data_IF_603890896233
#
_entry.id   IF_603890896233
#
_cell.length_a   1.000
_cell.length_b   1.000
_cell.length_c   1.000
_cell.angle_alpha   90.00
_cell.angle_beta   90.00
_cell.angle_gamma   90.00
#
_symmetry.space_group_name_H-M   'P 1'
#
loop_
_entity.id
_entity.type
_entity.pdbx_description
1 polymer ?
#
# COMPACT_ATOMS: atom_id res chain seq x y z
N UNK A 1 -0.64 -41.38 8.75
CA UNK A 1 -0.46 -40.04 9.01
C UNK A 1 1.13 -39.93 8.42
N UNK A 2 1.11 -38.58 7.56
CA UNK A 2 2.71 -38.72 7.36
C UNK A 2 3.20 -37.04 7.66
N UNK A 3 4.59 -36.94 8.23
CA UNK A 3 4.62 -35.81 9.14
C UNK A 3 5.98 -35.30 8.10
N UNK A 4 6.16 -34.06 7.44
CA UNK A 4 7.26 -33.71 6.28
C UNK A 4 7.74 -32.44 7.42
N UNK A 5 8.86 -32.81 7.71
CA UNK A 5 9.42 -31.17 8.08
C UNK A 5 10.65 -30.65 6.81
N UNK A 6 9.76 -29.61 6.79
CA UNK A 6 11.46 -28.82 5.73
C UNK A 6 11.19 -28.98 4.68
N UNK A 7 10.20 -30.24 3.69
CA UNK A 7 10.26 -31.24 2.24
C UNK A 7 10.95 -29.82 1.20
N UNK A 8 10.89 -28.74 1.46
CA UNK A 8 11.54 -27.83 0.42
C UNK A 8 13.13 -27.58 0.76
N UNK A 9 13.40 -28.23 1.79
CA UNK A 9 14.82 -28.04 1.92
C UNK A 9 16.07 -27.94 0.70
N UNK A 10 17.09 -27.32 -0.03
CA UNK A 10 18.01 -27.21 -0.74
C UNK A 10 16.72 -27.19 -2.32
N UNK A 11 15.74 -27.41 -2.42
CA UNK A 11 15.01 -27.68 -3.55
C UNK A 11 14.65 -26.17 -4.50
N UNK A 12 15.07 -26.08 -5.82
CA UNK A 12 14.39 -25.22 -6.55
C UNK A 12 12.67 -24.79 -6.43
N UNK A 13 12.13 -23.42 -6.72
CA UNK A 13 10.94 -23.63 -6.18
C UNK A 13 10.25 -24.09 -7.35
N UNK A 14 10.09 -24.77 -8.56
CA UNK A 14 9.64 -25.28 -9.53
C UNK A 14 9.37 -26.75 -8.92
N UNK A 15 10.50 -27.73 -7.96
CA UNK A 15 10.78 -28.49 -7.17
C UNK A 15 9.82 -28.75 -6.12
N UNK A 16 10.21 -28.05 -5.37
CA UNK A 16 9.16 -27.58 -3.90
C UNK A 16 7.89 -27.38 -4.43
N UNK A 17 7.09 -27.42 -5.59
CA UNK A 17 5.49 -27.21 -5.71
C UNK A 17 5.68 -28.21 -6.58
N UNK A 18 6.10 -29.12 -7.00
CA UNK A 18 6.40 -30.69 -7.56
C UNK A 18 6.38 -31.58 -6.13
N UNK A 19 7.02 -31.48 -5.41
CA UNK A 19 6.79 -32.11 -4.37
C UNK A 19 5.79 -32.00 -3.50
N UNK A 20 5.10 -31.09 -2.95
CA UNK A 20 4.20 -30.60 -2.47
C UNK A 20 2.71 -31.21 -2.82
N UNK A 21 2.63 -31.13 -4.29
CA UNK A 21 2.16 -32.07 -4.89
C UNK A 21 1.77 -33.81 -4.91
N UNK A 22 2.67 -34.15 -4.77
CA UNK A 22 3.31 -35.73 -4.37
C UNK A 22 2.84 -35.99 -2.92
N UNK A 23 2.98 -34.95 -1.87
CA UNK A 23 2.65 -35.18 -0.87
C UNK A 23 1.14 -35.22 -0.97
N UNK A 24 0.38 -33.96 -0.92
CA UNK A 24 -0.90 -34.27 -1.10
C UNK A 24 -1.54 -35.04 -1.28
N UNK A 25 -0.94 -35.95 -2.80
CA UNK A 25 -1.76 -37.08 -3.56
C UNK A 25 -1.48 -38.28 -2.75
N UNK A 26 -0.43 -38.44 -1.45
CA UNK A 26 -0.50 -39.77 -0.43
C UNK A 26 -1.63 -39.74 0.31
N UNK A 27 -2.31 -41.16 0.45
CA UNK A 27 -3.25 -41.45 1.62
C UNK A 27 -3.12 -41.05 2.80
N UNK A 28 -4.14 -40.33 3.10
CA UNK A 28 -3.88 -39.77 4.38
C UNK A 28 -3.85 -38.95 5.23
N UNK A 29 -3.55 -38.32 6.11
CA UNK A 29 -3.55 -36.81 6.95
C UNK A 29 -2.15 -36.67 6.99
N UNK A 30 -1.20 -35.22 6.12
CA UNK A 30 -0.03 -34.55 5.90
C UNK A 30 0.21 -33.22 6.74
N UNK A 31 1.24 -33.56 7.68
CA UNK A 31 1.26 -31.85 8.26
C UNK A 31 2.70 -31.75 7.79
N UNK A 32 2.93 -30.63 7.45
CA UNK A 32 3.60 -30.22 6.58
C UNK A 32 4.46 -28.94 7.30
N UNK A 33 5.53 -29.12 7.79
CA UNK A 33 6.08 -27.81 8.67
C UNK A 33 7.12 -26.64 7.39
N UNK A 34 7.14 -25.73 6.92
CA UNK A 34 7.84 -24.94 6.07
C UNK A 34 8.00 -23.69 5.83
N UNK A 35 8.99 -22.97 5.67
CA UNK A 35 8.82 -22.10 5.40
C UNK A 35 9.39 -21.04 4.34
N UNK A 36 9.24 -22.01 3.38
CA UNK A 36 8.98 -21.22 2.19
C UNK A 36 7.40 -20.55 1.95
N UNK A 37 7.95 -19.42 1.01
CA UNK A 37 6.45 -18.82 0.60
C UNK A 37 6.17 -19.75 -0.56
N UNK A 38 6.28 -20.76 -1.19
CA UNK A 38 6.23 -21.17 -2.46
C UNK A 38 5.05 -22.47 -2.01
N UNK A 39 5.27 -22.93 -0.96
CA UNK A 39 4.54 -23.84 -0.40
C UNK A 39 3.62 -23.88 -0.37
N UNK A 40 3.63 -22.32 1.00
CA UNK A 40 2.42 -21.97 1.97
C UNK A 40 1.33 -20.96 0.87
N UNK A 41 1.91 -20.44 -0.22
CA UNK A 41 1.08 -20.12 -1.71
C UNK A 41 0.33 -20.68 -2.21
N UNK A 42 0.11 -22.51 -1.90
CA UNK A 42 -0.52 -23.65 -2.49
C UNK A 42 -1.44 -24.40 -1.83
N UNK A 43 -1.19 -24.11 -0.39
CA UNK A 43 -2.45 -24.63 0.42
C UNK A 43 -3.23 -23.76 0.94
N UNK A 44 -4.39 -24.70 0.37
CA UNK A 44 -6.11 -23.97 0.86
C UNK A 44 -5.71 -23.14 2.18
N UNK A 45 -6.16 -22.30 2.57
CA UNK A 45 -6.35 -21.11 3.47
C UNK A 45 -6.99 -21.78 4.48
N UNK A 46 -7.45 -22.62 4.60
CA UNK A 46 -8.35 -23.42 5.71
C UNK A 46 -7.12 -24.64 6.33
N UNK A 47 -6.39 -24.31 5.06
CA UNK A 47 -5.12 -25.79 5.91
C UNK A 47 -4.30 -24.62 6.60
N UNK A 48 -3.67 -23.58 6.67
CA UNK A 48 -2.91 -22.76 7.10
C UNK A 48 -2.90 -22.25 8.25
N UNK A 49 -1.52 -23.01 9.41
CA UNK A 49 -1.30 -22.54 10.63
C UNK A 49 -0.08 -21.78 11.04
N UNK A 50 -0.52 -20.51 11.41
CA UNK A 50 0.94 -19.23 11.85
C UNK A 50 1.37 -19.90 13.02
N UNK A 51 2.27 -20.57 13.29
CA UNK A 51 2.98 -20.06 14.63
C UNK A 51 3.86 -19.29 14.96
N UNK A 52 3.90 -18.49 15.79
CA UNK A 52 4.38 -17.43 16.47
C UNK A 52 5.30 -17.71 18.06
N UNK A 53 6.29 -17.16 18.71
CA UNK A 53 6.97 -17.62 20.13
C UNK A 53 5.82 -15.90 20.50
N UNK A 54 4.71 -16.21 21.67
CA UNK A 54 4.73 -15.10 22.62
C UNK A 54 5.49 -15.21 24.04
N UNK A 55 5.47 -14.27 24.65
CA UNK A 55 5.49 -14.32 26.13
C UNK A 55 5.50 -15.29 27.42
N UNK A 56 4.36 -15.81 26.70
CA UNK A 56 3.66 -17.15 27.81
C UNK A 56 3.83 -18.30 26.30
N UNK A 57 4.24 -18.17 25.81
CA UNK A 57 4.13 -19.49 25.25
C UNK A 57 4.29 -19.73 23.10
N UNK A 58 3.59 -20.85 22.74
CA UNK A 58 3.71 -20.84 21.25
C UNK A 58 2.12 -20.65 21.28
N UNK A 59 2.20 -19.28 20.41
CA UNK A 59 0.39 -18.76 19.57
C UNK A 59 0.22 -19.43 18.58
N UNK A 60 -0.90 -20.17 18.26
CA UNK A 60 -1.22 -20.69 16.84
C UNK A 60 -2.01 -19.95 16.10
N UNK A 61 -2.48 -19.19 14.89
CA UNK A 61 -3.45 -18.66 14.65
C UNK A 61 -3.40 -19.32 13.36
N UNK A 62 -4.96 -18.51 12.78
CA UNK A 62 -4.98 -19.74 11.73
C UNK A 62 -6.43 -18.53 10.47
N UNK A 63 -6.58 -18.79 9.33
CA UNK A 63 -7.88 -18.01 8.39
C UNK A 63 -9.04 -18.10 9.64
N UNK A 64 -9.97 -17.33 10.10
CA UNK A 64 -11.30 -17.61 10.69
C UNK A 64 -12.10 -17.75 9.07
N UNK A 65 -12.25 -18.86 8.62
CA UNK A 65 -12.90 -19.22 7.48
C UNK A 65 -14.70 -18.88 7.60
N UNK A 66 -15.22 -18.98 8.59
CA UNK A 66 -16.61 -19.15 9.29
C UNK A 66 -16.97 -17.21 8.86
N UNK A 67 -15.99 -16.65 9.20
CA UNK A 67 -16.07 -14.98 9.42
C UNK A 67 -16.30 -14.17 7.83
N UNK A 68 -15.84 -14.73 6.30
CA UNK A 68 -15.73 -14.47 5.70
C UNK A 68 -16.59 -14.44 4.60
N UNK A 69 -16.94 -13.84 3.96
CA UNK A 69 -17.88 -13.99 2.26
C UNK A 69 -17.32 -14.49 1.44
N UNK A 70 -17.87 -15.22 1.11
CA UNK A 70 -17.47 -16.00 -0.58
C UNK A 70 -16.25 -15.05 -1.16
N UNK A 71 -16.77 -13.80 -1.63
CA UNK A 71 -16.15 -13.13 -2.58
C UNK A 71 -14.56 -12.62 -1.67
N UNK A 72 -15.02 -12.26 -0.33
CA UNK A 72 -13.73 -11.99 0.58
C UNK A 72 -12.67 -12.58 0.44
N UNK A 73 -13.21 -14.28 0.83
CA UNK A 73 -12.27 -15.35 0.78
C UNK A 73 -11.43 -15.17 -0.32
N UNK A 74 -11.89 -15.20 -1.63
CA UNK A 74 -11.94 -15.34 -2.67
C UNK A 74 -10.87 -14.42 -2.96
N UNK A 75 -10.90 -13.01 -3.03
CA UNK A 75 -9.36 -11.92 -2.98
C UNK A 75 -8.43 -12.47 -1.96
N UNK A 76 -9.05 -13.10 -0.97
CA UNK A 76 -7.75 -13.26 -0.06
C UNK A 76 -6.80 -14.51 -0.33
N UNK A 77 -7.33 -15.34 -0.86
CA UNK A 77 -6.79 -16.50 -1.73
C UNK A 77 -5.64 -15.77 -2.74
N UNK A 78 -6.60 -14.69 -3.43
CA UNK A 78 -5.80 -14.72 -5.05
C UNK A 78 -5.00 -13.61 -4.64
N UNK A 79 -5.38 -12.48 -3.89
CA UNK A 79 -4.50 -11.15 -3.61
C UNK A 79 -3.62 -11.77 -2.72
N UNK A 80 -3.76 -12.44 -1.81
CA UNK A 80 -2.66 -12.51 -0.58
C UNK A 80 -1.63 -13.53 -1.08
N UNK A 81 -3.24 -14.75 -0.73
CA UNK A 81 -2.26 -16.22 -0.36
C UNK A 81 -1.35 -16.48 -1.24
N UNK A 82 -2.23 -16.66 -3.19
CA UNK A 82 -1.45 -16.75 -3.96
C UNK A 82 -0.55 -16.50 -4.17
N UNK A 83 -0.50 -15.04 -4.08
CA UNK A 83 0.27 -14.20 -4.89
C UNK A 83 1.66 -13.06 -4.17
N UNK A 84 1.28 -13.49 -2.76
CA UNK A 84 2.09 -13.15 -1.81
C UNK A 84 2.70 -14.38 -0.59
N UNK A 85 2.37 -15.50 -0.97
CA UNK A 85 3.21 -16.13 0.58
C UNK A 85 4.04 -15.59 1.54
N UNK A 86 4.67 -14.92 1.02
CA UNK A 86 5.88 -14.33 2.06
C UNK A 86 5.13 -13.80 3.41
N UNK A 87 3.97 -12.77 2.83
CA UNK A 87 3.68 -12.50 4.18
C UNK A 87 3.04 -12.92 5.19
N UNK A 88 3.11 -14.44 5.12
CA UNK A 88 3.26 -15.49 6.40
C UNK A 88 4.39 -15.12 7.30
N UNK A 89 5.46 -14.56 6.91
CA UNK A 89 6.68 -14.66 7.49
C UNK A 89 6.85 -13.55 7.91
N UNK A 90 6.18 -12.38 7.69
CA UNK A 90 6.18 -10.86 7.63
C UNK A 90 5.94 -10.83 9.46
N UNK A 91 7.37 -9.74 9.92
CA UNK A 91 7.24 -9.24 11.00
C UNK A 91 6.11 -7.90 11.32
N UNK A 92 5.44 -7.62 9.99
CA UNK A 92 4.66 -6.99 10.37
C UNK A 92 4.40 -6.47 8.62
N UNK A 93 3.18 -6.02 8.51
CA UNK A 93 2.67 -5.48 7.15
C UNK A 93 2.71 -3.79 7.01
N UNK A 94 2.87 -3.19 6.14
CA UNK A 94 2.48 -1.81 5.78
C UNK A 94 1.54 -1.42 4.27
N UNK A 95 0.73 -1.27 4.49
CA UNK A 95 -0.43 -1.03 3.13
C UNK A 95 -0.15 0.42 2.89
N UNK A 96 -0.66 0.74 1.90
CA UNK A 96 -0.57 1.74 1.15
C UNK A 96 -1.62 1.89 -0.19
N UNK A 97 -2.12 3.20 -0.63
CA UNK A 97 -3.39 2.78 -1.49
C UNK A 97 -2.49 2.38 -2.77
N UNK A 98 -1.27 2.74 -3.32
CA UNK A 98 -0.79 3.06 -4.93
C UNK A 98 0.49 2.07 -5.17
N UNK A 99 0.81 2.06 -6.11
CA UNK A 99 2.02 1.39 -6.63
C UNK A 99 3.35 2.90 -6.54
N UNK A 100 3.03 3.96 -6.37
CA UNK A 100 3.82 4.64 -5.72
C UNK A 100 4.78 4.62 -4.64
N UNK A 101 3.55 4.70 -3.61
CA UNK A 101 3.78 4.49 -2.18
C UNK A 101 4.71 3.07 -2.18
N UNK A 102 4.30 2.33 -2.98
CA UNK A 102 4.76 0.88 -2.34
C UNK A 102 6.71 0.70 -3.21
N UNK A 103 6.73 1.39 -3.87
CA UNK A 103 7.83 1.64 -4.42
C UNK A 103 8.75 2.49 -3.89
N UNK A 104 8.01 3.18 -3.32
CA UNK A 104 8.79 4.94 -2.40
C UNK A 104 9.20 4.55 -0.70
N UNK A 105 8.36 4.22 0.07
CA UNK A 105 8.09 3.67 0.91
C UNK A 105 9.66 2.89 1.74
N UNK A 106 9.74 1.95 0.49
CA UNK A 106 10.59 0.68 1.19
C UNK A 106 12.52 1.64 1.16
N UNK A 107 12.06 2.56 -0.23
CA UNK A 107 13.69 3.01 -0.08
C UNK A 107 13.58 4.15 1.30
N UNK A 108 12.25 4.88 1.25
CA UNK A 108 12.81 5.93 2.88
C UNK A 108 13.23 5.53 3.93
N UNK A 109 12.10 4.05 3.85
CA UNK A 109 12.86 3.16 5.29
C UNK A 109 13.81 2.89 5.20
N UNK A 110 14.70 2.72 4.49
CA UNK A 110 16.18 2.07 4.32
C UNK A 110 16.98 3.95 4.80
N UNK A 111 16.41 4.60 3.76
CA UNK A 111 17.35 5.68 4.14
C UNK A 111 16.96 6.60 5.59
N UNK A 112 15.74 6.53 6.45
CA UNK A 112 15.77 6.66 7.96
C UNK A 112 16.22 5.58 8.73
N UNK A 113 15.83 4.51 7.98
CA UNK A 113 16.97 3.03 9.55
C UNK A 113 17.99 2.43 9.30
N UNK A 114 18.43 3.27 8.50
CA UNK A 114 20.10 2.79 7.63
C UNK A 114 20.20 1.48 7.01
N UNK A 115 18.68 0.04 7.30
CA UNK A 115 19.12 -1.06 6.89
C UNK A 115 17.69 -1.04 6.26
N UNK A 116 17.55 -2.13 4.89
CA UNK A 116 16.54 -2.22 4.28
C UNK A 116 14.57 -2.88 4.80
N UNK A 117 13.69 -2.78 4.68
CA UNK A 117 13.03 -2.82 4.96
C UNK A 117 12.59 -4.79 5.38
N UNK A 118 13.17 -5.48 4.54
CA UNK A 118 13.28 -7.18 4.36
C UNK A 118 13.98 -7.38 4.87
N UNK A 119 15.10 -6.59 5.60
CA UNK A 119 16.03 -7.59 6.73
C UNK A 119 15.35 -7.11 8.10
N UNK A 120 14.84 -6.54 8.28
CA UNK A 120 13.58 -6.36 9.33
C UNK A 120 12.55 -6.95 9.62
N UNK A 121 12.19 -7.93 8.37
CA UNK A 121 10.75 -8.47 8.14
C UNK A 121 9.55 -7.76 7.97
N UNK A 122 9.68 -6.28 7.83
CA UNK A 122 8.41 -5.58 6.86
C UNK A 122 8.05 -5.74 5.31
N UNK A 123 7.00 -5.66 5.25
CA UNK A 123 6.48 -6.10 3.82
C UNK A 123 6.04 -4.86 3.46
N UNK A 124 6.33 -3.88 2.61
CA UNK A 124 4.93 -3.10 2.03
C UNK A 124 4.39 -3.52 0.90
N UNK A 125 3.28 -2.94 0.89
CA UNK A 125 2.76 -3.50 -0.06
C UNK A 125 1.50 -2.42 -0.19
N UNK A 126 1.40 -2.37 -2.13
CA UNK A 126 0.14 -1.46 -2.58
C UNK A 126 -0.93 -1.78 -2.82
N UNK A 127 -1.89 -1.98 -2.29
CA UNK A 127 -3.55 -2.53 -2.28
C UNK A 127 -4.03 -2.37 -3.72
N UNK A 128 -3.62 -1.05 -4.52
CA UNK A 128 -3.66 -1.11 -5.75
C UNK A 128 -4.98 -0.54 -5.65
N UNK A 129 -5.71 0.84 -4.88
CA UNK A 129 -6.69 1.46 -4.73
C UNK A 129 -7.38 1.75 -3.53
N UNK A 130 -8.27 2.41 -3.49
CA UNK A 130 -8.68 2.26 -2.32
C UNK A 130 -9.86 1.71 -1.26
N UNK A 131 -10.05 1.38 -0.05
CA UNK A 131 -11.87 0.96 0.26
C UNK A 131 -11.75 -0.34 0.47
N UNK A 132 -12.21 -1.05 -0.24
CA UNK A 132 -12.24 -2.64 -0.12
C UNK A 132 -11.02 -3.40 -0.41
N UNK A 133 -10.69 -2.54 -1.02
CA UNK A 133 -8.96 -3.22 -1.60
C UNK A 133 -7.91 -3.68 -0.38
N UNK A 134 -8.51 -2.97 0.87
CA UNK A 134 -7.41 -3.20 1.80
C UNK A 134 -7.80 -4.58 2.61
N UNK A 135 -9.59 -4.88 2.11
CA UNK A 135 -10.06 -6.00 2.85
C UNK A 135 -9.45 -7.45 3.29
N UNK A 136 -9.01 -7.51 2.50
CA UNK A 136 -8.50 -8.90 1.89
C UNK A 136 -7.01 -9.08 3.21
N UNK A 137 -6.17 -7.74 3.01
CA UNK A 137 -4.97 -7.89 3.56
C UNK A 137 -5.00 -7.19 5.36
N UNK A 138 -6.28 -6.43 5.41
CA UNK A 138 -6.08 -6.14 7.02
C UNK A 138 -7.24 -7.96 7.75
N UNK A 139 -7.85 -8.33 6.96
CA UNK A 139 -7.87 -9.81 7.44
C UNK A 139 -7.29 -10.60 7.19
N UNK A 140 -6.19 -10.72 6.47
CA UNK A 140 -4.99 -11.40 6.92
C UNK A 140 -4.53 -11.45 7.87
N UNK A 141 -3.66 -10.05 8.25
CA UNK A 141 -2.69 -9.29 9.37
C UNK A 141 -3.61 -9.84 10.57
N UNK A 142 -4.99 -9.55 10.51
CA UNK A 142 -5.91 -9.80 11.70
C UNK A 142 -5.47 -11.54 12.37
N UNK A 143 -6.03 -11.87 11.00
CA UNK A 143 -6.22 -13.79 11.41
C UNK A 143 -4.93 -14.51 11.42
N UNK A 144 -3.80 -13.73 11.29
CA UNK A 144 -2.35 -14.26 11.57
C UNK A 144 -1.54 -13.51 12.60
N UNK A 145 -2.32 -12.88 13.52
CA UNK A 145 -1.77 -12.14 13.95
C UNK A 145 -0.61 -11.05 13.93
N UNK A 146 -0.38 -10.43 12.50
CA UNK A 146 0.66 -9.72 12.08
C UNK A 146 0.25 -8.10 12.47
N UNK A 147 1.37 -7.47 12.89
CA UNK A 147 1.09 -6.27 13.20
C UNK A 147 0.80 -5.46 11.63
N UNK A 148 -0.23 -4.60 11.58
CA UNK A 148 -0.32 -3.89 9.98
C UNK A 148 -0.28 -2.50 10.79
N UNK A 149 0.45 -1.81 9.29
CA UNK A 149 0.37 -0.28 9.19
C UNK A 149 -0.43 0.16 8.35
N UNK A 150 -0.77 1.08 8.31
CA UNK A 150 -1.27 1.87 7.25
C UNK A 150 -1.24 3.18 6.45
N UNK A 151 -0.61 3.09 5.60
CA UNK A 151 -0.09 5.08 4.97
C UNK A 151 -1.24 4.91 3.92
N UNK A 152 -2.14 6.36 3.85
CA UNK A 152 -3.50 6.28 3.19
C UNK A 152 -3.29 7.96 3.04
N UNK A 153 -3.77 7.95 1.63
CA UNK A 153 -4.24 9.51 0.96
C UNK A 153 -5.56 10.07 1.93
N UNK A 154 -5.63 11.37 2.02
CA UNK A 154 -6.08 12.36 2.68
C UNK A 154 -7.44 12.64 2.33
N UNK A 155 -7.80 11.89 1.18
CA UNK A 155 -8.98 12.77 -0.01
C UNK A 155 -10.14 11.79 1.22
N UNK A 156 -11.36 12.79 1.65
CA UNK A 156 -12.46 12.62 2.31
C UNK A 156 -13.15 11.64 1.97
N UNK A 157 -13.01 10.63 0.81
CA UNK A 157 -13.57 9.65 0.46
C UNK A 157 -12.94 8.54 0.52
N UNK A 158 -11.55 8.60 0.23
CA UNK A 158 -10.81 7.27 0.67
C UNK A 158 -10.24 7.26 2.42
N UNK A 159 -10.39 8.33 3.23
CA UNK A 159 -10.92 8.32 4.74
C UNK A 159 -11.99 7.20 4.96
N UNK A 160 -12.71 7.93 4.54
CA UNK A 160 -13.76 7.40 4.90
C UNK A 160 -14.22 5.92 4.03
N UNK A 161 -13.91 5.50 3.48
CA UNK A 161 -13.68 4.29 2.92
C UNK A 161 -12.70 3.50 3.67
N UNK A 162 -11.52 3.45 3.86
CA UNK A 162 -10.31 3.30 4.46
C UNK A 162 -10.98 3.00 6.38
N UNK A 163 -11.85 3.90 7.20
CA UNK A 163 -12.35 3.59 7.95
C UNK A 163 -13.07 2.74 7.74
N UNK A 164 -14.22 2.32 7.05
CA UNK A 164 -15.60 1.86 6.97
C UNK A 164 -14.94 0.34 6.94
N UNK A 165 -13.84 0.27 6.33
CA UNK A 165 -13.16 -1.66 6.05
C UNK A 165 -12.72 -1.69 7.07
N UNK A 166 -11.56 -0.93 7.99
CA UNK A 166 -10.72 -1.00 9.01
C UNK A 166 -11.51 -1.15 9.78
N UNK A 167 -12.99 -0.60 10.69
CA UNK A 167 -14.04 -1.07 11.73
C UNK A 167 -14.37 -2.15 11.74
N UNK A 168 -14.75 -2.65 10.20
CA UNK A 168 -15.08 -4.09 9.80
C UNK A 168 -14.39 -5.20 10.42
N UNK A 169 -12.85 -5.24 10.53
CA UNK A 169 -12.13 -6.35 11.03
C UNK A 169 -11.62 -6.01 12.51
N UNK A 170 -11.05 -4.97 12.21
CA UNK A 170 -10.54 -4.29 14.26
C UNK A 170 -11.76 -3.87 14.92
N UNK A 171 -13.18 -3.57 14.83
CA UNK A 171 -14.04 -2.66 15.69
C UNK A 171 -13.47 -1.12 15.68
N UNK A 172 -14.71 -0.76 15.65
CA UNK A 172 -14.64 1.25 15.89
C UNK A 172 -13.59 1.50 16.39
N UNK A 173 -12.85 2.66 15.50
CA UNK A 173 -11.56 3.02 15.88
C UNK A 173 -11.55 4.52 14.98
N UNK A 174 -10.67 5.24 15.96
CA UNK A 174 -10.36 6.74 15.44
C UNK A 174 -8.97 6.59 14.81
N UNK A 175 -9.12 6.22 13.07
CA UNK A 175 -8.09 6.34 12.36
C UNK A 175 -7.72 7.46 12.14
N UNK A 176 -7.49 8.67 12.92
CA UNK A 176 -7.10 9.70 12.81
C UNK A 176 -5.77 9.98 13.66
N UNK A 177 -6.50 9.18 14.70
CA UNK A 177 -4.90 8.90 16.39
C UNK A 177 -4.88 7.18 16.34
N UNK A 178 -5.00 6.60 15.75
CA UNK A 178 -4.87 5.85 15.49
C UNK A 178 -3.29 5.38 15.99
N UNK A 179 -2.82 3.82 16.44
CA UNK A 179 -1.17 3.53 16.67
C UNK A 179 -0.73 3.37 15.21
N UNK A 180 -1.01 2.93 14.60
CA UNK A 180 -1.13 2.04 13.44
C UNK A 180 -1.42 2.50 11.98
N UNK A 181 -2.11 3.68 12.28
CA UNK A 181 -2.57 4.14 10.47
C UNK A 181 -2.13 5.54 10.83
N UNK A 182 -1.69 6.09 9.22
CA UNK A 182 -1.28 7.09 8.95
C UNK A 182 -1.85 7.53 8.00
N UNK A 183 -2.64 9.11 7.87
CA UNK A 183 -3.49 9.63 6.64
C UNK A 183 -2.52 10.75 6.36
N UNK A 184 -2.78 11.04 5.08
CA UNK A 184 -2.09 12.56 4.57
C UNK A 184 -3.09 13.45 4.69
N UNK A 185 -2.85 14.67 4.20
CA UNK A 185 -3.67 16.17 5.04
C UNK A 185 -4.10 16.53 3.78
N UNK A 186 -5.52 16.09 3.65
CA UNK A 186 -6.71 16.34 2.54
C UNK A 186 -6.19 16.20 1.01
N UNK A 187 -5.06 15.34 0.92
CA UNK A 187 -4.79 15.00 -0.79
C UNK A 187 -4.28 13.92 -0.99
N UNK A 188 -3.26 13.41 -2.00
CA UNK A 188 -2.91 12.61 -2.45
C UNK A 188 -1.13 12.43 -2.13
N UNK A 189 -0.48 11.88 -2.14
CA UNK A 189 0.83 11.66 -1.66
C UNK A 189 2.04 12.68 -2.61
N UNK A 190 1.74 12.62 -3.92
CA UNK A 190 2.05 14.42 -4.95
C UNK A 190 1.81 15.25 -4.10
N UNK A 191 0.35 15.99 -4.01
CA UNK A 191 -0.02 16.61 -3.59
C UNK A 191 0.09 16.87 -2.09
N UNK A 192 0.59 16.07 -1.65
CA UNK A 192 0.94 16.05 -0.04
C UNK A 192 2.32 16.53 -0.06
N UNK A 193 3.90 15.99 -1.36
CA UNK A 193 4.59 16.62 -1.05
C UNK A 193 4.97 18.48 -1.54
N UNK A 194 4.03 18.77 -2.21
CA UNK A 194 3.73 19.51 -2.60
C UNK A 194 3.42 21.09 -1.62
N UNK A 195 2.58 20.25 -0.78
CA UNK A 195 1.93 20.64 0.35
C UNK A 195 3.01 21.27 1.52
N UNK A 196 3.80 20.31 1.63
CA UNK A 196 5.05 19.80 2.49
C UNK A 196 6.05 20.39 2.38
N UNK A 197 6.45 21.42 1.42
CA UNK A 197 7.49 22.31 1.11
C UNK A 197 8.57 21.40 0.58
N UNK A 198 8.42 20.41 0.15
CA UNK A 198 9.19 19.07 -1.23
C UNK A 198 9.01 19.75 -2.71
N UNK A 199 8.70 20.94 -3.06
CA UNK A 199 8.75 21.62 -4.14
C UNK A 199 9.82 21.44 -5.17
N UNK A 200 11.19 21.70 -4.87
CA UNK A 200 11.99 21.71 -5.37
C UNK A 200 12.94 20.06 -5.44
N UNK A 201 11.99 19.09 -4.48
CA UNK A 201 12.43 17.56 -4.58
C UNK A 201 11.58 17.57 -6.05
N UNK A 202 10.56 17.68 -6.25
CA UNK A 202 9.34 17.71 -7.48
C UNK A 202 10.01 18.18 -8.30
N UNK A 203 10.58 18.95 -8.72
CA UNK A 203 10.69 20.07 -9.76
C UNK A 203 12.15 19.29 -10.29
N UNK A 204 13.26 19.05 -9.51
CA UNK A 204 13.98 18.16 -9.99
C UNK A 204 14.23 16.75 -10.68
N UNK A 205 13.12 16.29 -9.53
CA UNK A 205 12.86 14.81 -10.33
C UNK A 205 12.22 15.35 -12.00
N UNK A 206 11.05 15.94 -12.11
CA UNK A 206 10.29 16.64 -13.40
C UNK A 206 11.89 16.74 -14.25
N UNK A 207 13.24 17.15 -13.72
CA UNK A 207 13.97 17.73 -14.55
C UNK A 207 14.62 16.45 -14.84
N UNK A 208 14.81 15.72 -14.11
CA UNK A 208 15.96 14.63 -14.50
C UNK A 208 15.03 14.02 -15.57
N UNK A 209 13.67 13.46 -15.72
CA UNK A 209 13.01 12.72 -16.96
C UNK A 209 12.51 13.42 -17.77
N UNK A 210 12.39 14.54 -17.97
CA UNK A 210 12.15 15.70 -19.29
C UNK A 210 12.63 16.42 -19.68
N UNK A 211 13.82 16.89 -18.36
CA UNK A 211 14.55 18.00 -19.15
C UNK A 211 14.36 19.29 -18.26
N UNK A 212 15.10 20.33 -18.05
CA UNK A 212 14.94 21.58 -17.56
C UNK A 212 13.51 22.57 -17.99
N UNK A 213 13.19 22.27 -19.64
CA UNK A 213 11.99 23.06 -20.02
C UNK A 213 10.70 22.85 -20.03
N UNK A 214 10.37 21.24 -19.15
CA UNK A 214 9.35 20.78 -19.60
C UNK A 214 8.09 21.49 -18.87
N UNK A 215 7.91 21.75 -17.53
CA UNK A 215 7.28 22.84 -16.57
C UNK A 215 6.74 23.78 -17.30
N UNK A 216 7.91 24.70 -18.08
CA UNK A 216 7.78 25.88 -18.47
C UNK A 216 6.75 25.86 -20.13
N UNK A 217 6.79 24.67 -20.50
CA UNK A 217 6.82 24.36 -22.29
C UNK A 217 4.71 23.45 -21.60
N UNK A 218 4.91 23.04 -20.61
CA UNK A 218 3.57 22.22 -20.22
C UNK A 218 2.57 23.41 -19.75
N UNK A 219 2.77 24.55 -19.16
CA UNK A 219 2.19 25.57 -18.87
C UNK A 219 2.01 26.65 -20.00
N UNK A 220 2.97 26.97 -20.72
CA UNK A 220 2.50 27.68 -22.13
C UNK A 220 1.65 26.94 -23.28
N UNK A 221 1.86 25.03 -23.51
CA UNK A 221 1.00 24.98 -24.22
C UNK A 221 -0.30 24.66 -23.32
N UNK A 222 -0.82 24.31 -21.89
CA UNK A 222 -1.84 24.14 -21.58
C UNK A 222 -3.10 24.70 -20.95
N UNK A 223 -2.07 26.36 -21.08
CA UNK A 223 -2.60 27.62 -20.38
C UNK A 223 -4.44 28.02 -21.07
N UNK A 224 -5.39 28.06 -20.27
CA UNK A 224 -5.97 28.68 -21.38
C UNK A 224 -7.04 27.14 -21.49
N UNK A 225 -6.59 26.24 -21.74
CA UNK A 225 -7.38 25.18 -21.98
C UNK A 225 -8.54 24.38 -21.11
N UNK A 226 -9.41 23.66 -21.65
CA UNK A 226 -10.51 23.08 -20.35
C UNK A 226 -10.21 22.62 -19.82
N UNK A 227 -10.33 22.09 -18.87
CA UNK A 227 -10.17 21.41 -17.63
C UNK A 227 -11.20 20.42 -17.61
N UNK A 228 -10.80 18.79 -16.88
CA UNK A 228 -11.59 18.24 -16.79
C UNK A 228 -13.38 18.64 -15.83
N UNK A 229 -14.30 18.31 -16.60
CA UNK A 229 -15.71 18.66 -16.45
C UNK A 229 -16.02 18.15 -14.76
N UNK A 230 -16.28 19.62 -13.84
CA UNK A 230 -16.19 19.43 -12.66
C UNK A 230 -18.09 19.65 -12.45
N UNK A 231 -18.69 18.78 -10.97
CA UNK A 231 -19.74 19.44 -11.43
C UNK A 231 -19.93 20.50 -10.51
N UNK A 232 -20.79 21.25 -10.91
CA UNK A 232 -21.50 22.82 -10.47
C UNK A 232 -21.90 22.63 -9.17
N UNK A 233 -21.86 23.57 -8.70
CA UNK A 233 -22.86 23.77 -7.52
C UNK A 233 -23.94 24.21 -7.68
N UNK A 234 -24.88 24.24 -9.17
CA UNK A 234 -26.13 24.97 -9.54
C UNK A 234 -26.97 23.45 -9.31
N UNK A 235 -28.06 23.59 -8.95
CA UNK A 235 -29.02 22.17 -8.88
C UNK A 235 -29.31 21.81 -10.36
N UNK A 236 -29.84 20.24 -10.40
CA UNK A 236 -29.64 19.82 -11.54
C UNK A 236 -30.59 20.08 -12.66
N UNK A 237 -30.35 20.20 -13.67
CA UNK A 237 -31.25 20.55 -14.70
C UNK A 237 -32.53 19.97 -14.42
N UNK A 238 -33.72 20.88 -14.56
CA UNK A 238 -34.73 20.98 -14.84
C UNK A 238 -35.50 19.81 -15.17
N UNK A 239 -35.41 19.49 -16.44
CA UNK A 239 -35.83 18.59 -17.63
C UNK A 239 -35.51 17.26 -17.28
N UNK A 240 -33.45 17.04 -17.61
CA UNK A 240 -33.24 15.56 -17.29
C UNK A 240 -33.20 15.39 -15.72
N UNK A 241 -33.22 16.18 -14.97
CA UNK A 241 -32.28 16.33 -13.86
C UNK A 241 -31.13 15.49 -13.58
N UNK A 242 -30.64 15.62 -14.53
CA UNK A 242 -29.09 15.93 -14.34
C UNK A 242 -28.12 16.71 -13.79
N UNK A 243 -27.08 16.23 -13.09
CA UNK A 243 -25.71 17.51 -12.40
C UNK A 243 -25.62 17.99 -13.68
N UNK A 244 -25.37 19.48 -13.04
CA UNK A 244 -24.53 20.60 -13.92
C UNK A 244 -23.32 20.45 -14.01
N UNK A 245 -22.60 20.24 -14.95
CA UNK A 245 -20.91 20.28 -15.44
C UNK A 245 -20.17 21.46 -15.90
N UNK A 246 -19.17 22.13 -15.51
CA UNK A 246 -18.40 23.15 -16.22
C UNK A 246 -17.26 23.01 -16.34
N UNK A 247 -16.61 23.10 -17.36
CA UNK A 247 -15.02 23.03 -17.74
C UNK A 247 -14.48 24.05 -17.48
N UNK A 248 -13.95 24.67 -16.29
CA UNK A 248 -13.08 25.57 -16.21
C UNK A 248 -11.78 26.04 -17.08
N UNK A 249 -11.51 27.05 -17.40
CA UNK A 249 -10.16 27.30 -18.34
C UNK A 249 -8.84 26.83 -17.30
N UNK A 250 -7.60 26.26 -17.83
CA UNK A 250 -6.84 26.23 -17.31
C UNK A 250 -5.94 27.00 -16.77
N UNK A 251 -5.82 27.97 -15.71
CA UNK A 251 -4.76 29.32 -15.01
C UNK A 251 -3.57 28.58 -14.31
N UNK A 252 -2.57 28.30 -15.21
CA UNK A 252 -1.47 28.30 -14.39
C UNK A 252 -0.54 29.37 -13.90
N UNK A 253 -1.23 30.76 -14.32
CA UNK A 253 -0.64 32.11 -13.79
C UNK A 253 -0.97 32.40 -12.39
N UNK A 254 -2.18 31.81 -12.09
CA UNK A 254 -2.65 31.72 -10.36
C UNK A 254 -1.31 31.56 -9.32
N UNK A 255 -1.27 31.70 -8.30
CA UNK A 255 0.07 31.42 -7.08
C UNK A 255 0.16 30.11 -6.90
N UNK A 256 -1.19 29.43 -7.13
CA UNK A 256 -0.91 27.91 -7.00
C UNK A 256 -0.59 26.71 -8.36
N UNK A 257 -0.55 27.76 -9.67
CA UNK A 257 -0.67 27.33 -11.06
C UNK A 257 0.36 26.65 -11.19
N UNK A 258 1.88 26.70 -10.65
CA UNK A 258 2.89 26.31 -10.63
C UNK A 258 2.89 24.65 -10.46
N UNK A 259 1.79 24.54 -9.01
CA UNK A 259 2.40 23.38 -8.46
C UNK A 259 0.99 22.88 -9.13
N UNK A 260 -0.26 23.15 -9.51
CA UNK A 260 -0.86 22.26 -10.73
C UNK A 260 -0.25 21.80 -11.90
N UNK A 261 0.64 22.64 -12.46
CA UNK A 261 1.39 21.81 -13.45
C UNK A 261 2.37 20.97 -12.72
N UNK A 262 2.92 20.57 -12.13
CA UNK A 262 3.73 19.83 -11.59
C UNK A 262 2.79 18.71 -11.25
N UNK A 263 1.70 18.84 -10.69
CA UNK A 263 0.87 17.58 -10.59
C UNK A 263 -0.16 17.06 -11.84
N UNK A 264 -0.33 18.22 -12.55
CA UNK A 264 -1.10 17.11 -13.98
C UNK A 264 0.37 16.58 -14.32
N UNK A 265 1.74 17.27 -14.94
CA UNK A 265 2.78 16.49 -15.43
C UNK A 265 3.05 14.89 -14.58
N UNK A 266 3.37 14.51 -13.30
CA UNK A 266 3.22 13.62 -12.56
C UNK A 266 2.42 12.60 -12.81
N UNK A 267 1.21 12.87 -12.92
CA UNK A 267 0.08 12.79 -13.12
C UNK A 267 -0.25 11.21 -14.67
N UNK A 268 0.43 12.02 -16.04
CA UNK A 268 0.66 11.94 -17.29
C UNK A 268 1.41 10.11 -16.83
N UNK A 269 2.26 9.80 -15.75
CA UNK A 269 3.73 8.79 -15.78
C UNK A 269 3.67 8.70 -14.26
N UNK A 270 2.44 8.67 -13.38
CA UNK A 270 2.79 8.77 -12.05
C UNK A 270 3.85 7.60 -11.13
N UNK A 271 3.57 6.52 -11.55
CA UNK A 271 4.62 5.43 -11.66
C UNK A 271 6.19 5.89 -12.02
N UNK A 272 6.84 6.85 -12.79
CA UNK A 272 7.88 6.60 -13.19
C UNK A 272 8.46 8.30 -12.35
N UNK A 273 7.26 9.01 -12.33
CA UNK A 273 7.74 10.15 -12.03
C UNK A 273 7.86 9.57 -10.25
N UNK A 274 7.23 9.00 -9.30
CA UNK A 274 7.04 8.42 -8.03
C UNK A 274 8.46 7.78 -7.81
N UNK A 275 9.02 7.15 -8.75
CA UNK A 275 10.89 6.91 -8.58
C UNK A 275 11.69 7.75 -8.19
N UNK A 276 11.43 8.98 -9.23
CA UNK A 276 12.51 9.87 -9.67
C UNK A 276 12.43 11.28 -8.29
N UNK A 277 11.25 10.96 -8.15
CA UNK A 277 10.97 11.80 -6.78
C UNK A 277 11.61 11.15 -5.14
N UNK A 278 11.43 9.87 -5.04
CA UNK A 278 11.65 8.78 -4.22
C UNK A 278 13.66 9.12 -4.01
N UNK A 279 14.26 9.36 -5.28
CA UNK A 279 15.51 9.15 -5.15
C UNK A 279 15.90 10.61 -4.96
N UNK A 280 15.39 12.01 -5.66
CA UNK A 280 15.82 13.44 -4.93
C UNK A 280 15.24 13.12 -3.36
N UNK A 281 14.21 12.86 -2.38
CA UNK A 281 14.29 12.88 -1.23
C UNK A 281 15.03 11.82 -0.79
N UNK A 282 15.51 10.72 -1.20
CA UNK A 282 16.42 10.35 -0.50
C UNK A 282 18.40 10.84 -0.44
N UNK A 283 18.52 11.51 -1.26
CA UNK A 283 19.35 12.86 -1.45
C UNK A 283 19.25 13.86 0.31
N UNK A 284 17.95 13.96 1.25
CA UNK A 284 17.99 14.91 2.30
C UNK A 284 18.35 13.92 2.92
N UNK A 285 18.47 14.85 4.53
CA UNK A 285 19.05 13.67 5.54
C UNK A 285 18.00 13.37 6.13
N UNK A 286 18.03 12.16 6.99
CA UNK A 286 16.39 11.50 7.44
C UNK A 286 15.97 12.13 8.14
N UNK A 287 16.17 13.53 9.03
CA UNK A 287 14.92 14.10 9.61
C UNK A 287 14.49 14.87 9.12
N UNK A 288 15.24 15.27 7.44
CA UNK A 288 14.38 15.99 6.71
C UNK A 288 13.20 15.57 5.52
N UNK A 289 13.55 14.27 5.83
CA UNK A 289 11.68 13.07 5.12
C UNK A 289 10.72 13.81 5.50
N UNK A 290 9.45 14.21 4.49
CA UNK A 290 7.95 14.45 5.10
C UNK A 290 7.60 14.03 5.89
N UNK A 291 6.83 14.89 6.59
CA UNK A 291 6.64 14.40 8.10
C UNK A 291 6.00 13.24 8.15
N UNK A 292 4.85 13.40 7.64
CA UNK A 292 4.09 11.97 8.02
C UNK A 292 4.78 10.53 7.55
N UNK A 293 5.45 10.75 6.52
CA UNK A 293 6.56 9.55 6.46
C UNK A 293 7.17 9.18 7.49
N UNK A 294 8.32 10.27 8.65
CA UNK A 294 8.34 10.19 9.49
C UNK A 294 7.94 9.62 10.52
N UNK A 295 6.68 10.24 10.82
CA UNK A 295 5.33 9.80 12.09
C UNK A 295 5.16 8.40 11.66
N UNK A 296 4.77 7.71 10.19
CA UNK A 296 4.58 6.17 9.89
C UNK A 296 6.16 5.59 10.47
N UNK A 297 6.90 5.94 9.95
CA UNK A 297 7.99 4.99 10.82
C UNK A 297 8.33 5.12 11.94
N UNK A 298 7.91 6.18 12.60
CA UNK A 298 7.91 6.55 14.34
C UNK A 298 6.80 5.33 14.81
N UNK A 299 5.61 5.40 14.15
CA UNK A 299 4.71 4.46 14.18
C UNK A 299 5.14 3.05 14.23
N UNK A 300 5.73 2.34 13.43
CA UNK A 300 6.64 1.23 13.13
C UNK A 300 7.26 1.09 14.14
N UNK A 301 8.49 1.71 14.33
CA UNK A 301 9.64 1.64 15.57
C UNK A 301 8.84 1.57 17.12
N UNK A 302 7.91 1.93 17.54
CA UNK A 302 7.11 2.35 18.52
C UNK A 302 5.99 0.97 18.50
N UNK A 303 5.89 0.50 17.96
CA UNK A 303 5.18 -1.08 17.37
C UNK A 303 6.01 -2.59 18.22
N UNK A 304 7.33 -1.99 18.55
CA UNK A 304 8.30 -3.06 18.75
C UNK A 304 8.46 -4.25 17.72
N UNK A 305 8.37 -3.82 16.69
CA UNK A 305 8.21 -5.03 15.59
C UNK A 305 9.86 -4.41 15.40
N UNK A 306 10.58 -3.55 15.37
CA UNK A 306 11.95 -3.17 15.04
C UNK A 306 13.02 -3.68 16.35
#
# INVERSE_FOLDING_TARGET
MIAAEEPEAHLHPNAQRKLYKQLIASNGQIIISTHSPYLAALANQSELRALSIASLGVCVNQLNVDLVGLEDQRKLQREVIHSRGELLFSKAIVLSEGETEEQSLPQLFTKYFGDNAFSMGINFIGVSGSGAKYRPFLRFAYDFNIPVFVFSDGEVKTTQELKKNYDKIFGETDIGNSPNITILDGTDFEGYLLDSGFEESIKNAIVKIDGTDKIDKWIEKKQGTQEKPQKTSQPPCETCKQPIFESPLRDYYSPDGQKKAMLEILDTKKPMYAQAVTEQLCKLDSDKLPPKIIELFKKIKAGRIL
#
